data_IF_663021119784
#
_entry.id   IF_663021119784
#
_cell.length_a   1.000
_cell.length_b   1.000
_cell.length_c   1.000
_cell.angle_alpha   90.00
_cell.angle_beta   90.00
_cell.angle_gamma   90.00
#
_symmetry.space_group_name_H-M   'P 1'
#
loop_
_entity.id
_entity.type
_entity.pdbx_description
1 polymer ?
#
# COMPACT_ATOMS: atom_id res chain seq x y z
N UNK A 1 -1.81 -17.50 -7.47
CA UNK A 1 -0.85 -16.55 -8.07
C UNK A 1 -2.44 -15.63 -7.72
N UNK A 2 -2.65 -13.97 -7.17
CA UNK A 2 -3.71 -13.34 -7.18
C UNK A 2 -4.74 -12.95 -7.93
N UNK A 3 -3.97 -13.19 -9.17
CA UNK A 3 -4.36 -12.54 -10.30
C UNK A 3 -5.51 -13.93 -10.71
N UNK A 4 -4.74 -15.13 -10.26
CA UNK A 4 -6.00 -16.04 -10.90
C UNK A 4 -6.97 -16.50 -10.15
N UNK A 5 -6.85 -15.96 -8.69
CA UNK A 5 -8.00 -15.93 -8.05
C UNK A 5 -8.89 -14.93 -8.60
N UNK A 6 -8.33 -13.79 -8.69
CA UNK A 6 -9.84 -12.83 -9.22
C UNK A 6 -10.27 -13.60 -10.03
N UNK A 7 -9.69 -14.05 -11.74
CA UNK A 7 -10.27 -14.81 -12.26
C UNK A 7 -11.28 -15.90 -11.77
N UNK A 8 -11.16 -16.84 -10.95
CA UNK A 8 -11.85 -17.63 -10.63
C UNK A 8 -12.66 -17.31 -9.76
N UNK A 9 -13.05 -15.90 -8.93
CA UNK A 9 -13.94 -15.00 -8.25
C UNK A 9 -14.90 -14.63 -9.35
N UNK A 10 -14.99 -14.71 -9.96
CA UNK A 10 -15.92 -14.39 -10.83
C UNK A 10 -15.50 -12.32 -11.22
N UNK A 11 -14.31 -12.36 -11.49
CA UNK A 11 -13.71 -10.63 -11.60
C UNK A 11 -14.68 -10.19 -13.50
N UNK A 12 -14.60 -11.52 -14.37
CA UNK A 12 -15.33 -11.46 -15.30
C UNK A 12 -16.99 -11.45 -15.64
N UNK A 13 -17.64 -11.92 -14.75
CA UNK A 13 -19.26 -11.82 -14.95
C UNK A 13 -19.10 -10.31 -14.04
N UNK A 14 -18.71 -10.15 -13.03
CA UNK A 14 -18.65 -8.39 -12.37
C UNK A 14 -19.12 -7.50 -13.68
N UNK A 15 -17.22 -7.71 -14.38
CA UNK A 15 -17.19 -6.38 -15.34
C UNK A 15 -18.11 -6.70 -16.25
N UNK A 16 -19.02 -7.57 -16.60
CA UNK A 16 -19.55 -8.32 -17.96
C UNK A 16 -21.18 -6.99 -17.49
N UNK A 17 -21.23 -7.77 -16.17
CA UNK A 17 -22.35 -6.96 -15.32
C UNK A 17 -22.52 -5.46 -15.41
N UNK A 18 -21.41 -5.02 -14.90
CA UNK A 18 -21.20 -3.41 -14.82
C UNK A 18 -21.38 -2.59 -16.31
N UNK A 19 -20.60 -3.48 -16.84
CA UNK A 19 -20.85 -2.56 -19.09
C UNK A 19 -22.28 -2.85 -19.07
N UNK A 20 -22.60 -3.85 -18.64
CA UNK A 20 -24.29 -4.07 -19.20
C UNK A 20 -25.41 -3.40 -17.83
N UNK A 21 -25.15 -2.46 -16.89
CA UNK A 21 -25.37 -1.73 -15.91
C UNK A 21 -24.89 -0.15 -16.76
N UNK A 22 -24.46 0.20 -17.64
CA UNK A 22 -23.89 1.31 -18.53
C UNK A 22 -22.55 1.81 -17.76
N UNK A 23 -21.96 1.19 -16.64
CA UNK A 23 -20.51 1.88 -16.36
C UNK A 23 -19.72 1.50 -17.59
N UNK A 24 -19.87 2.14 -18.60
CA UNK A 24 -18.47 2.27 -19.40
C UNK A 24 -17.24 2.20 -19.16
N UNK A 25 -16.46 1.93 -20.59
CA UNK A 25 -15.14 1.72 -20.38
C UNK A 25 -14.02 3.33 -20.02
N UNK A 26 -14.78 4.15 -20.29
CA UNK A 26 -14.28 5.74 -20.23
C UNK A 26 -14.36 6.01 -18.71
N UNK A 27 -15.23 5.27 -17.91
CA UNK A 27 -15.05 5.49 -16.14
C UNK A 27 -13.91 5.56 -15.70
N UNK A 28 -13.15 6.26 -14.84
CA UNK A 28 -11.95 6.03 -14.22
C UNK A 28 -11.83 4.54 -13.25
N UNK A 29 -13.06 4.78 -12.42
CA UNK A 29 -12.97 2.58 -11.98
C UNK A 29 -13.04 1.95 -13.22
N UNK A 30 -13.49 2.16 -14.32
CA UNK A 30 -13.23 1.05 -15.07
C UNK A 30 -11.60 0.59 -15.90
N UNK A 31 -11.18 1.63 -15.49
CA UNK A 31 -9.58 1.77 -16.17
C UNK A 31 -9.05 1.51 -15.39
N UNK A 32 -9.42 0.80 -13.79
CA UNK A 32 -8.65 -0.03 -12.90
C UNK A 32 -8.31 -1.64 -13.26
N UNK A 33 -6.97 -1.70 -12.94
CA UNK A 33 -6.47 -3.30 -12.86
C UNK A 33 -7.34 -4.22 -12.98
N UNK A 34 -7.51 -4.78 -13.69
CA UNK A 34 -8.82 -6.16 -13.29
C UNK A 34 -9.77 -5.67 -14.60
N UNK A 35 -10.82 -4.83 -14.16
CA UNK A 35 -11.50 -4.14 -14.83
C UNK A 35 -10.80 -3.70 -16.48
N UNK A 36 -9.90 -3.28 -17.17
CA UNK A 36 -9.47 -3.01 -17.66
C UNK A 36 -9.22 -3.99 -18.86
N UNK A 37 -8.87 -4.92 -18.54
CA UNK A 37 -8.27 -6.04 -19.18
C UNK A 37 -9.31 -7.10 -19.33
N UNK A 38 -10.68 -7.01 -18.71
CA UNK A 38 -11.36 -8.07 -18.51
C UNK A 38 -12.15 -7.14 -19.87
N UNK A 39 -12.30 -5.90 -19.63
CA UNK A 39 -13.64 -5.56 -20.91
C UNK A 39 -12.51 -5.29 -22.07
N UNK A 40 -11.78 -5.35 -22.06
CA UNK A 40 -10.81 -5.53 -23.61
C UNK A 40 -11.32 -7.09 -24.09
N UNK A 41 -11.44 -7.71 -23.01
CA UNK A 41 -11.72 -9.50 -23.58
C UNK A 41 -12.96 -9.46 -23.91
N UNK A 42 -13.79 -8.82 -23.01
CA UNK A 42 -15.31 -8.89 -23.23
C UNK A 42 -15.70 -7.83 -24.84
N UNK A 43 -15.10 -7.45 -25.12
CA UNK A 43 -15.06 -6.60 -26.17
C UNK A 43 -14.22 -6.98 -27.38
N UNK A 44 -13.73 -8.66 -27.22
CA UNK A 44 -13.12 -9.44 -28.05
C UNK A 44 -11.84 -8.91 -28.68
N UNK A 45 -11.27 -8.30 -27.93
CA UNK A 45 -9.46 -7.38 -28.66
C UNK A 45 -9.07 -8.19 -28.67
N UNK A 46 -8.76 -9.67 -27.26
CA UNK A 46 -8.42 -10.62 -27.27
C UNK A 46 -8.73 -11.65 -26.42
N UNK A 47 -8.28 -13.14 -26.45
CA UNK A 47 -9.02 -13.66 -25.40
C UNK A 47 -8.63 -13.55 -23.92
N UNK A 48 -8.98 -14.85 -23.05
CA UNK A 48 -9.13 -14.57 -21.88
C UNK A 48 -7.46 -14.85 -21.43
N UNK A 49 -6.79 -15.81 -21.90
CA UNK A 49 -5.66 -16.22 -21.63
C UNK A 49 -4.90 -14.71 -21.33
N UNK A 50 -4.73 -13.85 -23.20
CA UNK A 50 -4.26 -12.63 -23.05
C UNK A 50 -4.49 -11.20 -21.97
N UNK A 51 -5.68 -11.64 -21.48
CA UNK A 51 -6.13 -11.11 -20.58
C UNK A 51 -5.93 -11.16 -19.41
N UNK A 52 -5.50 -12.28 -18.87
CA UNK A 52 -4.53 -13.01 -17.78
C UNK A 52 -3.29 -12.12 -17.69
N UNK A 53 -2.27 -12.65 -18.88
CA UNK A 53 -1.14 -12.36 -19.34
C UNK A 53 -1.33 -11.06 -18.88
N UNK A 54 -2.19 -10.34 -19.19
CA UNK A 54 -1.84 -8.48 -19.85
C UNK A 54 -2.52 -8.16 -18.03
N UNK A 55 -3.02 -8.82 -17.56
CA UNK A 55 -3.78 -8.12 -16.25
C UNK A 55 -2.24 -8.73 -14.77
N UNK A 56 -1.30 -9.66 -14.82
CA UNK A 56 -0.57 -10.06 -14.33
C UNK A 56 0.65 -9.37 -14.62
N UNK A 57 1.06 -8.40 -16.21
CA UNK A 57 2.16 -7.85 -16.06
C UNK A 57 1.87 -6.63 -15.62
N UNK A 58 0.57 -5.90 -15.54
CA UNK A 58 0.48 -4.41 -15.25
C UNK A 58 0.13 -5.04 -14.26
N UNK A 59 -0.17 -5.70 -13.01
CA UNK A 59 0.15 -5.77 -11.58
C UNK A 59 1.23 -5.63 -10.97
N UNK A 60 2.27 -6.27 -11.94
CA UNK A 60 3.77 -6.45 -11.59
C UNK A 60 4.31 -4.93 -11.60
N UNK A 61 3.93 -4.55 -13.03
CA UNK A 61 4.31 -2.57 -12.94
C UNK A 61 3.35 -1.76 -12.28
N UNK A 62 2.42 -1.82 -11.41
CA UNK A 62 1.67 -1.49 -10.32
C UNK A 62 2.42 -1.42 -9.50
N UNK A 63 2.88 -2.24 -9.12
CA UNK A 63 3.68 -2.74 -7.72
C UNK A 63 4.94 -1.77 -7.27
N UNK A 64 5.62 -1.98 -8.96
CA UNK A 64 7.04 -1.33 -8.75
C UNK A 64 7.30 -0.53 -9.04
N UNK A 65 6.09 0.29 -9.50
CA UNK A 65 5.70 1.68 -9.27
C UNK A 65 5.67 2.30 -7.67
N UNK A 66 4.67 1.54 -6.93
CA UNK A 66 4.27 2.13 -5.73
C UNK A 66 5.68 1.38 -4.49
N UNK A 67 6.11 0.28 -4.56
CA UNK A 67 7.43 0.22 -4.07
C UNK A 67 8.36 1.30 -4.42
N UNK A 68 8.72 1.97 -6.09
CA UNK A 68 9.93 2.75 -5.84
C UNK A 68 9.23 4.21 -5.68
N UNK A 69 7.84 4.85 -5.07
CA UNK A 69 7.67 5.91 -4.88
C UNK A 69 7.90 5.65 -3.07
N UNK A 70 7.19 4.70 -2.49
CA UNK A 70 7.38 3.93 -1.29
C UNK A 70 8.79 4.43 -0.57
N UNK A 71 9.56 3.80 -1.38
CA UNK A 71 11.20 4.07 -0.45
C UNK A 71 11.65 5.15 -1.13
N UNK A 72 11.23 6.42 -1.57
CA UNK A 72 11.37 7.64 -1.71
C UNK A 72 10.96 8.57 -0.20
N UNK A 73 9.46 8.00 0.09
CA UNK A 73 8.71 9.06 1.60
C UNK A 73 9.73 8.55 2.81
N UNK A 74 9.99 9.88 3.30
CA UNK A 74 10.74 9.79 4.15
C UNK A 74 9.76 9.73 5.65
N UNK A 75 10.18 9.16 6.39
CA UNK A 75 9.40 8.59 7.81
C UNK A 75 8.45 7.27 7.40
N UNK A 76 8.52 7.22 5.81
CA UNK A 76 8.04 5.62 6.03
C UNK A 76 8.55 4.19 7.28
N UNK A 77 7.94 3.44 8.26
CA UNK A 77 8.45 2.34 8.72
C UNK A 77 8.18 1.30 7.58
N UNK A 78 8.84 0.40 7.40
CA UNK A 78 8.81 -1.17 6.83
C UNK A 78 8.72 -1.89 8.09
N UNK A 79 7.44 -2.70 7.42
CA UNK A 79 7.26 -4.38 8.12
C UNK A 79 7.68 -4.87 6.83
N UNK A 80 8.52 -5.99 7.33
CA UNK A 80 9.01 -7.34 6.36
C UNK A 80 7.95 -8.55 6.77
N UNK A 81 7.34 -8.96 5.76
CA UNK A 81 6.37 -9.89 6.18
C UNK A 81 6.99 -11.30 5.24
N UNK A 82 6.81 -11.97 5.92
CA UNK A 82 7.29 -13.18 5.31
C UNK A 82 6.08 -14.36 5.43
N UNK A 83 5.99 -15.59 4.65
CA UNK A 83 5.18 -16.61 4.02
C UNK A 83 4.26 -17.01 5.00
N UNK A 84 5.36 -17.29 6.72
CA UNK A 84 5.47 -17.89 7.94
C UNK A 84 4.78 -17.24 8.87
N UNK A 85 4.61 -15.82 8.56
CA UNK A 85 4.23 -14.33 9.60
C UNK A 85 2.44 -15.59 9.60
N UNK A 86 2.01 -15.05 10.63
CA UNK A 86 1.02 -15.46 11.61
C UNK A 86 0.26 -14.09 11.25
N UNK A 87 -1.06 -13.73 11.24
CA UNK A 87 -1.96 -12.52 11.11
C UNK A 87 -1.60 -11.66 13.14
N UNK A 88 -1.94 -12.65 13.80
CA UNK A 88 -1.98 -11.65 14.85
C UNK A 88 -0.20 -11.90 15.15
N UNK A 89 0.75 -12.22 14.60
CA UNK A 89 2.00 -11.42 14.97
C UNK A 89 2.11 -10.58 14.22
N UNK A 90 1.59 -10.31 13.01
CA UNK A 90 1.65 -8.99 12.44
C UNK A 90 0.86 -7.79 12.97
N UNK A 91 0.32 -8.07 13.46
CA UNK A 91 -0.44 -7.33 14.28
C UNK A 91 0.07 -6.88 15.41
N UNK A 92 0.42 -7.78 16.57
CA UNK A 92 1.24 -7.33 17.38
C UNK A 92 2.44 -6.60 17.29
N UNK A 93 3.44 -6.75 15.92
CA UNK A 93 4.21 -6.09 15.40
C UNK A 93 3.90 -4.53 14.86
N UNK A 94 2.98 -4.28 14.06
CA UNK A 94 2.14 -3.30 14.00
C UNK A 94 1.78 -2.61 15.09
N UNK A 95 0.99 -3.11 15.91
CA UNK A 95 1.00 -2.19 17.61
C UNK A 95 2.06 -1.83 17.93
N UNK A 96 3.05 -2.01 18.07
CA UNK A 96 3.91 -1.45 18.84
C UNK A 96 5.12 -0.52 17.87
N UNK A 97 4.78 -1.01 16.89
CA UNK A 97 5.12 0.42 15.89
C UNK A 97 4.54 1.72 15.97
N UNK A 98 2.88 1.39 15.70
CA UNK A 98 2.42 2.26 16.35
C UNK A 98 2.36 3.26 17.66
N UNK A 99 2.71 2.39 18.93
CA UNK A 99 2.54 2.74 19.95
C UNK A 99 4.36 3.64 20.00
N UNK A 100 5.03 2.95 19.71
CA UNK A 100 6.62 3.58 19.75
C UNK A 100 5.98 5.10 18.78
N UNK A 101 5.78 5.29 17.70
CA UNK A 101 5.54 6.42 17.01
C UNK A 101 4.52 7.26 17.78
N UNK A 102 3.43 7.15 18.22
CA UNK A 102 2.64 8.14 19.16
C UNK A 102 3.17 8.18 20.49
N UNK A 103 4.21 7.98 20.64
CA UNK A 103 5.06 8.43 22.33
C UNK A 103 6.36 9.14 21.67
N UNK A 104 6.66 9.00 20.55
CA UNK A 104 7.39 10.01 19.77
C UNK A 104 7.08 11.48 19.39
N UNK A 105 5.52 11.31 18.97
CA UNK A 105 4.85 11.99 18.72
C UNK A 105 4.29 13.68 20.42
N UNK A 106 4.35 12.59 21.39
CA UNK A 106 3.72 13.17 22.48
C UNK A 106 5.32 13.93 22.76
N UNK A 107 4.45 15.48 23.20
CA UNK A 107 5.36 16.91 23.19
C UNK A 107 5.72 15.71 24.84
N UNK A 108 7.46 16.49 25.13
CA UNK A 108 8.15 15.96 26.01
C UNK A 108 7.64 16.53 27.06
N UNK A 109 7.40 16.52 28.41
CA UNK A 109 7.07 16.87 29.72
C UNK A 109 8.08 18.00 30.00
N UNK A 110 7.88 18.85 29.97
CA UNK A 110 8.46 20.20 30.82
C UNK A 110 9.36 19.63 32.27
N UNK A 111 9.24 18.87 32.43
CA UNK A 111 10.05 18.13 33.44
C UNK A 111 11.84 17.38 33.04
N UNK A 112 11.99 17.13 31.54
CA UNK A 112 12.36 16.37 30.98
C UNK A 112 13.02 17.15 29.76
N UNK A 113 12.93 18.66 30.42
CA UNK A 113 14.11 19.91 29.14
C UNK A 113 15.37 20.06 30.59
N UNK A 114 16.36 20.12 29.90
CA UNK A 114 17.59 20.44 30.66
C UNK A 114 17.13 21.32 30.98
N UNK A 115 17.41 22.00 32.53
CA UNK A 115 17.56 23.45 33.00
C UNK A 115 18.61 24.15 32.55
N UNK A 116 17.79 25.33 32.16
CA UNK A 116 19.00 26.38 31.55
C UNK A 116 20.07 27.34 32.02
N UNK A 117 19.25 26.93 33.76
CA UNK A 117 19.86 27.60 35.23
C UNK A 117 21.74 27.19 35.21
N UNK A 118 21.81 25.64 34.32
CA UNK A 118 22.85 24.96 35.18
C UNK A 118 24.28 24.89 34.14
N UNK A 119 24.46 25.87 32.57
CA UNK A 119 25.34 26.18 31.76
C UNK A 119 26.12 27.44 31.75
N UNK A 120 25.85 28.21 33.13
CA UNK A 120 26.55 29.66 33.02
C UNK A 120 27.25 29.51 33.85
N UNK A 121 27.64 28.66 34.87
CA UNK A 121 28.68 28.68 35.80
C UNK A 121 30.26 28.23 35.60
N UNK A 122 30.59 27.66 34.94
CA UNK A 122 31.76 27.03 33.86
C UNK A 122 32.68 27.96 33.08
N UNK A 123 32.36 29.29 32.75
CA UNK A 123 32.85 30.15 31.81
C UNK A 123 33.77 31.31 32.64
N UNK A 124 33.77 31.51 34.46
CA UNK A 124 34.21 32.35 34.75
C UNK A 124 35.48 32.13 34.89
N UNK A 125 36.41 31.44 35.51
CA UNK A 125 37.82 31.44 35.62
C UNK A 125 38.69 30.99 34.66
N UNK A 126 39.28 31.91 34.34
CA UNK A 126 40.73 31.72 33.70
C UNK A 126 41.56 33.28 33.49
#
# INVERSE_FOLDING_TARGET
>A
DRVESMFARGVVEETERLLADGYGRELGAMKGLGYQQVAGYLAGEYDRAEALRLLKRDTRHFAKRQLTWFRKEPGLRWCELTEQDRSEDVAGRLLEMIRSFVQDLAPRRPEEMPNPSLTMEQESTA
#
